data_IF_658359051755
#
_entry.id   IF_658359051755
#
_cell.length_a   1.000
_cell.length_b   1.000
_cell.length_c   1.000
_cell.angle_alpha   90.00
_cell.angle_beta   90.00
_cell.angle_gamma   90.00
#
_symmetry.space_group_name_H-M   'P 1'
#
loop_
_entity.id
_entity.type
_entity.pdbx_description
1 polymer ?
#
# COMPACT_ATOMS: atom_id res chain seq x y z
N UNK A 1 18.55 -2.48 59.33
CA UNK A 1 19.58 -1.91 58.61
C UNK A 1 19.40 -2.30 57.07
N UNK A 2 19.42 -3.88 57.09
CA UNK A 2 19.22 -4.23 55.71
C UNK A 2 17.79 -3.90 54.80
N UNK A 3 17.00 -4.20 55.42
CA UNK A 3 15.55 -3.46 55.13
C UNK A 3 15.20 -1.86 54.41
N UNK A 4 16.45 -0.83 55.23
CA UNK A 4 16.48 0.07 54.74
C UNK A 4 17.07 0.64 53.55
N UNK A 5 18.06 -0.49 53.42
CA UNK A 5 19.37 -1.04 52.09
C UNK A 5 18.09 -1.55 51.34
N UNK A 6 17.11 -2.33 50.91
CA UNK A 6 16.63 -2.67 50.10
C UNK A 6 15.95 -1.68 49.38
N UNK A 7 14.95 -1.36 50.56
CA UNK A 7 13.81 0.00 50.13
C UNK A 7 14.76 1.71 49.21
N UNK A 8 16.21 1.78 49.56
CA UNK A 8 16.83 2.62 48.71
C UNK A 8 16.93 1.77 47.51
N UNK A 9 17.52 0.61 47.40
CA UNK A 9 17.71 0.34 46.15
C UNK A 9 16.10 0.07 45.47
N UNK A 10 15.34 -0.41 45.40
CA UNK A 10 13.89 -0.45 45.07
C UNK A 10 13.72 0.94 44.50
N UNK A 11 14.15 2.10 45.45
CA UNK A 11 13.49 3.39 44.76
C UNK A 11 14.45 3.80 43.94
N UNK A 12 15.36 3.69 44.24
CA UNK A 12 16.54 3.78 42.83
C UNK A 12 16.36 3.04 41.44
N UNK A 13 15.48 1.94 41.25
CA UNK A 13 15.29 1.36 40.14
C UNK A 13 14.39 1.93 39.44
N UNK A 14 12.98 2.39 40.36
CA UNK A 14 12.46 2.71 40.44
C UNK A 14 12.21 4.21 39.52
N UNK A 15 13.07 4.87 40.08
CA UNK A 15 13.70 6.58 39.47
C UNK A 15 14.62 6.28 38.00
N UNK A 16 15.30 4.93 37.76
CA UNK A 16 15.95 4.88 36.56
C UNK A 16 14.28 4.52 35.82
N UNK A 17 14.02 3.72 35.88
CA UNK A 17 12.58 3.07 34.56
C UNK A 17 11.72 4.19 34.67
N UNK A 18 11.60 4.83 35.45
CA UNK A 18 10.60 6.29 35.20
C UNK A 18 11.71 7.26 34.68
N UNK A 19 12.66 7.38 34.84
CA UNK A 19 13.62 8.45 33.86
C UNK A 19 14.08 7.92 32.28
N UNK A 20 14.09 6.32 32.52
CA UNK A 20 13.86 5.25 31.15
C UNK A 20 13.14 6.03 29.94
N UNK A 21 11.78 5.76 30.26
CA UNK A 21 10.21 5.83 29.91
C UNK A 21 10.07 7.12 29.87
N UNK A 22 10.39 7.99 30.33
CA UNK A 22 10.28 9.68 29.77
C UNK A 22 11.18 9.87 28.92
N UNK A 23 12.52 9.52 28.77
CA UNK A 23 13.25 9.80 27.59
C UNK A 23 13.13 8.85 26.54
N UNK A 24 12.55 7.85 26.53
CA UNK A 24 12.03 7.11 25.85
C UNK A 24 10.75 8.03 24.54
N UNK A 25 9.77 8.11 25.34
CA UNK A 25 8.65 8.98 24.97
C UNK A 25 8.72 9.85 24.57
N UNK A 26 9.74 11.19 24.84
CA UNK A 26 10.77 12.32 24.38
C UNK A 26 11.06 11.96 22.88
N UNK A 27 11.76 10.79 22.93
CA UNK A 27 12.85 10.38 21.53
C UNK A 27 11.78 10.03 20.54
N UNK A 28 10.50 9.06 20.79
CA UNK A 28 9.66 8.82 20.02
C UNK A 28 8.81 10.00 19.42
N UNK A 29 8.74 11.14 20.19
CA UNK A 29 7.65 11.95 19.76
C UNK A 29 8.71 12.86 19.18
N UNK A 30 10.03 12.87 19.26
CA UNK A 30 10.88 13.64 18.14
C UNK A 30 11.07 13.16 17.13
N UNK A 31 11.09 11.79 17.28
CA UNK A 31 10.90 10.64 15.85
C UNK A 31 10.02 11.11 14.91
N UNK A 32 8.80 11.12 15.70
CA UNK A 32 7.28 10.98 14.46
C UNK A 32 7.30 12.97 14.14
N UNK A 33 7.87 13.74 14.94
CA UNK A 33 7.84 15.35 14.35
C UNK A 33 8.58 15.30 13.42
N UNK A 34 10.52 14.62 13.26
CA UNK A 34 10.98 14.58 12.16
C UNK A 34 10.24 13.74 11.17
N UNK A 35 9.71 12.43 11.36
CA UNK A 35 9.20 11.90 10.32
C UNK A 35 7.93 12.64 9.46
N UNK A 36 7.25 13.50 10.32
CA UNK A 36 5.81 14.19 9.96
C UNK A 36 6.88 15.82 8.59
N UNK A 37 7.76 16.12 9.27
CA UNK A 37 8.45 16.77 8.70
C UNK A 37 8.45 16.60 6.87
N UNK A 38 9.65 15.22 6.96
CA UNK A 38 10.10 14.40 5.78
C UNK A 38 8.59 14.42 4.78
N UNK A 39 7.33 13.76 5.63
CA UNK A 39 6.50 13.25 4.87
C UNK A 39 5.77 15.16 4.12
N UNK A 40 6.02 16.20 5.30
CA UNK A 40 5.38 17.47 4.58
C UNK A 40 6.21 17.87 3.80
N UNK A 41 7.48 18.11 3.46
CA UNK A 41 8.36 18.24 2.68
C UNK A 41 7.86 17.83 1.01
N UNK A 42 7.68 16.40 0.91
CA UNK A 42 7.39 15.44 -0.16
C UNK A 42 5.84 15.85 -0.69
N UNK A 43 4.89 16.02 0.17
CA UNK A 43 3.41 16.93 0.17
C UNK A 43 3.49 17.80 -0.74
N UNK A 44 4.39 19.03 0.11
CA UNK A 44 4.48 20.10 -0.21
C UNK A 44 5.43 20.22 -2.35
N UNK A 45 6.16 19.63 -1.88
CA UNK A 45 6.78 19.38 -3.83
C UNK A 45 5.82 18.91 -4.38
N UNK A 46 5.11 17.80 -3.84
CA UNK A 46 4.18 17.38 -5.11
C UNK A 46 2.90 18.01 -5.63
N UNK A 47 2.44 18.92 -4.64
CA UNK A 47 1.85 19.91 -4.42
C UNK A 47 1.81 21.18 -5.65
N UNK A 48 3.09 21.32 -5.41
CA UNK A 48 3.96 23.21 -6.14
C UNK A 48 3.46 22.08 -7.93
N UNK A 49 4.57 20.86 -7.96
CA UNK A 49 4.11 20.03 -9.33
C UNK A 49 2.34 20.21 -9.81
N UNK A 50 1.82 19.73 -8.97
CA UNK A 50 0.74 19.52 -9.24
C UNK A 50 -0.25 20.44 -10.04
N UNK A 51 0.31 21.78 -9.30
CA UNK A 51 -0.29 22.81 -9.18
C UNK A 51 0.58 23.86 -10.83
N UNK A 52 1.56 23.74 -11.13
CA UNK A 52 2.32 24.23 -12.67
C UNK A 52 2.33 23.67 -13.42
N UNK A 53 1.75 22.12 -13.60
CA UNK A 53 1.50 21.49 -14.63
C UNK A 53 0.03 21.43 -15.50
N UNK A 54 0.07 21.78 -16.94
CA UNK A 54 -1.35 21.38 -17.28
C UNK A 54 -0.64 20.38 -18.57
N UNK A 55 -1.69 19.28 -18.73
CA UNK A 55 -1.33 18.01 -19.51
C UNK A 55 -2.20 18.92 -20.73
N UNK A 56 -1.36 18.36 -21.87
CA UNK A 56 -1.54 18.68 -23.40
C UNK A 56 -2.26 17.54 -24.08
N UNK A 57 -2.07 16.16 -23.79
CA UNK A 57 -2.82 14.49 -23.98
C UNK A 57 -3.35 14.31 -22.99
N UNK A 58 -3.60 13.11 -23.50
CA UNK A 58 -4.75 12.03 -22.80
C UNK A 58 -3.77 10.99 -21.73
N UNK A 59 -2.45 10.55 -22.09
CA UNK A 59 -1.72 10.43 -20.56
C UNK A 59 -1.25 11.36 -19.66
N UNK A 60 -1.01 12.63 -20.00
CA UNK A 60 -0.19 13.04 -19.66
C UNK A 60 -1.22 13.83 -18.81
N UNK A 61 -2.89 14.19 -19.04
CA UNK A 61 -3.84 14.40 -17.99
C UNK A 61 -4.28 13.11 -17.28
N UNK A 62 -4.64 11.99 -18.02
CA UNK A 62 -4.45 11.51 -16.56
C UNK A 62 -3.21 11.00 -15.60
N UNK A 63 -2.39 10.82 -15.92
CA UNK A 63 -1.49 10.62 -14.68
C UNK A 63 -1.37 11.94 -13.85
N UNK A 64 -1.35 13.34 -14.36
CA UNK A 64 -1.52 14.64 -13.70
C UNK A 64 -3.00 14.56 -12.54
N UNK A 65 -4.12 13.82 -13.34
CA UNK A 65 -5.37 13.86 -12.48
C UNK A 65 -4.69 12.54 -10.90
N UNK A 66 -4.03 11.51 -11.55
CA UNK A 66 -3.45 10.30 -10.71
C UNK A 66 -2.48 10.99 -9.19
N UNK A 67 -1.74 12.51 -9.74
CA UNK A 67 -1.26 12.73 -9.18
C UNK A 67 -1.78 13.72 -7.80
N UNK A 68 -3.01 14.16 -9.05
CA UNK A 68 -3.45 15.22 -7.79
C UNK A 68 -4.43 14.38 -6.66
N UNK A 69 -4.41 13.14 -7.28
CA UNK A 69 -5.31 12.22 -6.07
C UNK A 69 -4.46 11.84 -5.26
N UNK A 70 -3.19 11.44 -5.69
CA UNK A 70 -1.80 11.21 -4.26
C UNK A 70 -2.00 12.37 -3.35
N UNK A 71 -1.43 13.51 -4.23
CA UNK A 71 -1.70 14.75 -3.04
C UNK A 71 -2.78 14.84 -2.17
N UNK A 72 -3.98 14.87 -2.23
CA UNK A 72 -5.08 14.84 -1.46
C UNK A 72 -4.87 13.87 0.07
N UNK A 73 -4.58 12.43 -0.66
CA UNK A 73 -4.52 11.34 -0.45
C UNK A 73 -3.42 11.76 0.89
N UNK A 74 -2.35 11.94 0.11
CA UNK A 74 -0.85 11.96 1.41
C UNK A 74 -1.75 13.46 2.20
N UNK A 75 -1.77 14.40 2.13
CA UNK A 75 -2.14 15.38 2.93
C UNK A 75 -3.15 14.92 4.40
N UNK A 76 -4.11 13.93 3.65
CA UNK A 76 -5.27 14.04 4.65
C UNK A 76 -4.83 12.41 5.92
N UNK A 77 -3.64 11.87 5.41
CA UNK A 77 -2.98 10.98 5.89
C UNK A 77 -2.03 11.60 6.76
N UNK A 78 -0.96 12.62 6.40
CA UNK A 78 -0.10 13.18 7.66
C UNK A 78 -1.03 14.17 8.29
N UNK A 79 -2.07 14.41 8.51
CA UNK A 79 -2.79 15.32 9.60
C UNK A 79 -3.59 13.95 10.32
N UNK A 80 -3.72 12.97 10.09
CA UNK A 80 -4.28 11.96 10.58
C UNK A 80 -2.89 11.08 11.54
N UNK A 81 -1.55 11.08 10.87
CA UNK A 81 -0.97 10.42 11.43
C UNK A 81 -0.05 10.59 12.88
N UNK A 82 -0.82 9.45 13.84
CA UNK A 82 -0.20 9.74 15.07
C UNK A 82 0.83 8.80 15.28
N UNK A 83 1.61 8.33 14.37
CA UNK A 83 2.59 7.10 14.71
C UNK A 83 4.26 7.70 13.65
N UNK A 84 5.02 7.10 13.84
CA UNK A 84 6.09 7.28 12.61
C UNK A 84 5.86 6.46 11.01
N UNK A 85 5.15 5.46 11.62
CA UNK A 85 4.74 4.61 10.32
C UNK A 85 3.49 4.99 9.48
N UNK A 86 2.95 5.97 10.12
CA UNK A 86 1.54 6.53 9.27
C UNK A 86 2.40 7.61 9.04
N UNK A 87 3.40 8.23 9.43
CA UNK A 87 3.58 9.76 8.53
C UNK A 87 4.65 8.95 6.93
N UNK A 88 5.34 7.95 7.43
CA UNK A 88 6.10 7.74 7.14
C UNK A 88 5.10 7.02 5.29
N UNK A 89 3.57 6.53 5.82
CA UNK A 89 3.01 6.22 4.54
C UNK A 89 2.85 7.08 3.91
N UNK A 90 2.68 8.22 5.00
CA UNK A 90 2.07 9.23 4.05
C UNK A 90 3.13 9.98 2.74
N UNK A 91 4.24 9.81 2.93
CA UNK A 91 5.29 10.30 2.59
C UNK A 91 5.38 9.16 1.38
N UNK A 92 5.34 7.60 1.36
CA UNK A 92 5.26 6.98 0.61
C UNK A 92 4.13 7.20 -0.62
N UNK A 93 3.04 7.82 -0.23
CA UNK A 93 2.10 8.53 -0.88
C UNK A 93 2.00 9.09 -1.89
N UNK A 94 3.07 10.38 -1.10
CA UNK A 94 3.14 11.47 -1.81
C UNK A 94 4.61 11.47 -2.85
N UNK A 95 5.79 10.55 -2.94
CA UNK A 95 6.54 10.17 -3.67
C UNK A 95 5.73 9.24 -4.98
N UNK A 96 4.50 8.60 -4.49
CA UNK A 96 4.17 8.08 -5.36
C UNK A 96 3.05 9.06 -6.59
N UNK A 97 2.77 10.12 -5.89
CA UNK A 97 2.30 11.42 -6.55
C UNK A 97 3.42 11.81 -7.77
N UNK A 98 4.70 12.42 -7.03
CA UNK A 98 5.58 12.76 -7.80
C UNK A 98 6.48 11.49 -9.15
N UNK A 99 5.82 9.94 -9.33
CA UNK A 99 6.11 9.48 -10.46
C UNK A 99 5.17 9.82 -11.52
N UNK A 100 4.31 10.34 -10.70
CA UNK A 100 3.04 10.45 -12.42
C UNK A 100 3.51 12.02 -12.30
N UNK A 101 3.92 12.52 -11.66
CA UNK A 101 4.10 13.98 -11.91
C UNK A 101 5.25 13.47 -13.63
N UNK A 102 6.80 13.13 -13.32
CA UNK A 102 7.56 12.51 -13.82
C UNK A 102 7.09 11.60 -15.25
N UNK A 103 5.82 11.07 -15.35
CA UNK A 103 5.36 10.39 -15.92
C UNK A 103 4.76 11.48 -17.30
N UNK A 104 3.85 12.03 -16.50
CA UNK A 104 3.29 13.22 -17.11
C UNK A 104 3.98 14.17 -17.84
N UNK A 105 5.17 14.54 -17.43
CA UNK A 105 6.23 15.20 -18.22
C UNK A 105 6.76 14.62 -19.46
N UNK A 106 7.07 13.01 -19.14
CA UNK A 106 7.46 12.33 -20.11
C UNK A 106 6.13 12.27 -21.52
N UNK A 107 4.92 11.84 -20.75
CA UNK A 107 4.14 11.77 -21.96
C UNK A 107 4.01 13.30 -22.89
N UNK A 108 4.53 14.56 -22.14
CA UNK A 108 4.27 15.66 -22.64
C UNK A 108 5.87 15.98 -23.15
N UNK A 109 6.73 14.60 -23.68
CA UNK A 109 7.98 15.48 -24.21
C UNK A 109 8.64 16.38 -23.49
N UNK A 110 8.45 16.11 -22.06
CA UNK A 110 9.69 17.59 -21.30
C UNK A 110 10.22 16.66 -20.50
N UNK A 111 11.52 17.17 -20.03
CA UNK A 111 12.31 16.79 -18.78
C UNK A 111 11.63 15.99 -17.44
N UNK A 112 11.95 14.89 -17.12
CA UNK A 112 11.34 14.39 -16.59
C UNK A 112 11.23 14.86 -14.93
N UNK A 113 12.73 15.78 -15.39
CA UNK A 113 12.90 16.05 -13.59
C UNK A 113 13.52 15.61 -12.85
N UNK A 114 14.03 16.11 -11.94
CA UNK A 114 14.75 15.20 -10.59
C UNK A 114 14.50 13.95 -9.86
N UNK A 115 15.45 13.08 -9.94
CA UNK A 115 14.99 11.27 -9.66
C UNK A 115 13.96 11.74 -8.54
N UNK A 116 13.40 10.82 -8.37
CA UNK A 116 12.35 10.03 -7.06
C UNK A 116 13.00 9.47 -6.59
N UNK A 117 12.70 9.42 -4.85
CA UNK A 117 13.12 8.67 -4.03
C UNK A 117 12.06 6.92 -4.45
N UNK A 118 13.16 5.86 -4.35
CA UNK A 118 12.05 4.49 -4.47
C UNK A 118 11.04 4.96 -3.75
N UNK A 119 10.11 3.92 -4.17
CA UNK A 119 8.94 3.31 -3.01
C UNK A 119 8.96 2.10 -3.18
N UNK A 120 8.31 2.17 -2.02
CA UNK A 120 8.40 0.03 -1.36
C UNK A 120 7.78 -0.78 -2.31
N UNK A 121 8.32 -1.59 -3.00
CA UNK A 121 7.89 -2.82 -3.55
C UNK A 121 8.43 -2.46 -5.09
N UNK A 122 9.06 -1.34 -5.26
CA UNK A 122 9.02 -0.87 -6.77
C UNK A 122 9.98 -1.77 -7.75
N UNK A 123 10.97 -2.11 -6.56
CA UNK A 123 12.53 -3.27 -7.33
C UNK A 123 11.97 -4.54 -7.75
N UNK A 124 11.26 -5.00 -6.71
CA UNK A 124 10.79 -6.18 -6.82
C UNK A 124 9.19 -6.33 -7.72
N UNK A 125 8.64 -4.87 -7.98
CA UNK A 125 7.59 -4.99 -9.39
C UNK A 125 7.95 -4.90 -10.84
N UNK A 126 8.87 -4.77 -10.62
CA UNK A 126 10.06 -4.64 -12.21
C UNK A 126 9.65 -3.31 -13.40
N UNK A 127 9.33 -3.70 -14.39
CA UNK A 127 8.86 -2.81 -15.63
C UNK A 127 8.39 -3.22 -16.67
N UNK A 128 7.47 -2.42 -17.25
CA UNK A 128 7.08 -3.22 -18.41
C UNK A 128 8.40 -2.73 -19.70
N UNK A 129 8.23 -3.08 -20.23
CA UNK A 129 9.48 -3.72 -21.16
C UNK A 129 9.33 -3.41 -22.63
N UNK A 130 8.36 -4.27 -22.86
CA UNK A 130 7.40 -4.45 -24.72
C UNK A 130 6.23 -4.35 -24.34
N UNK A 131 5.31 -3.48 -25.58
CA UNK A 131 4.23 -3.62 -25.87
C UNK A 131 3.46 -4.89 -25.50
N UNK A 132 2.54 -5.06 -25.04
CA UNK A 132 1.70 -6.48 -24.99
C UNK A 132 0.28 -6.01 -24.49
N UNK A 133 -0.38 -7.38 -25.53
CA UNK A 133 -2.01 -6.83 -25.24
C UNK A 133 -2.83 -8.72 -24.86
N UNK A 134 -3.38 -8.20 -24.33
CA UNK A 134 -4.07 -9.43 -23.67
C UNK A 134 -5.68 -9.47 -23.64
N UNK A 135 -6.68 -10.24 -24.46
CA UNK A 135 -8.04 -10.58 -24.09
C UNK A 135 -8.13 -11.06 -23.04
N UNK A 136 -9.29 -9.90 -22.22
CA UNK A 136 -9.98 -10.26 -20.73
C UNK A 136 -11.19 -9.95 -20.85
N UNK A 137 -12.10 -11.26 -20.75
CA UNK A 137 -13.42 -11.00 -20.36
C UNK A 137 -13.70 -9.97 -21.28
N UNK A 138 -13.31 -10.31 -22.72
CA UNK A 138 -14.27 -9.28 -23.85
C UNK A 138 -13.30 -8.17 -24.04
N UNK A 139 -12.61 -8.07 -23.41
CA UNK A 139 -11.97 -6.71 -23.29
C UNK A 139 -10.43 -6.94 -23.81
N UNK A 140 -9.75 -5.79 -24.65
CA UNK A 140 -8.70 -5.95 -25.22
C UNK A 140 -8.25 -4.98 -24.18
N UNK A 141 -6.98 -5.92 -23.05
CA UNK A 141 -6.01 -5.18 -22.02
C UNK A 141 -4.31 -4.29 -22.54
N UNK A 142 -4.14 -3.26 -22.17
CA UNK A 142 -2.71 -3.17 -22.91
C UNK A 142 -1.99 -2.98 -22.20
N UNK A 143 -0.02 -3.30 -22.43
CA UNK A 143 0.46 -2.97 -21.39
C UNK A 143 1.43 -2.42 -22.32
N UNK A 144 2.37 -0.95 -21.74
CA UNK A 144 3.48 -0.38 -22.77
C UNK A 144 4.68 -0.09 -22.03
N UNK A 145 5.78 0.08 -22.72
CA UNK A 145 6.53 1.37 -21.82
C UNK A 145 7.10 2.46 -21.93
N UNK A 146 5.93 3.00 -23.33
CA UNK A 146 5.53 4.58 -23.21
C UNK A 146 4.10 4.46 -23.40
N UNK A 147 4.08 6.05 -23.16
CA UNK A 147 2.49 6.45 -23.18
C UNK A 147 2.14 6.66 -24.37
N UNK A 148 0.30 6.46 -24.43
CA UNK A 148 -0.08 6.50 -25.50
C UNK A 148 -1.54 6.69 -25.60
N UNK A 149 -2.79 6.98 -26.58
CA UNK A 149 -3.81 7.25 -26.51
C UNK A 149 -4.36 5.89 -26.08
N UNK A 150 -4.08 5.09 -26.05
CA UNK A 150 -4.02 3.51 -26.25
C UNK A 150 -3.78 3.04 -24.63
N UNK A 151 -2.69 3.53 -24.34
CA UNK A 151 -2.36 3.10 -22.39
C UNK A 151 -2.07 4.44 -21.87
N UNK A 152 -3.53 4.96 -21.35
CA UNK A 152 -2.80 6.67 -20.52
C UNK A 152 -2.41 6.68 -19.26
N UNK A 153 -3.29 5.36 -18.38
CA UNK A 153 -2.83 5.10 -17.60
C UNK A 153 -1.03 4.60 -17.03
N UNK A 154 -0.99 5.83 -16.27
CA UNK A 154 0.48 4.49 -15.68
C UNK A 154 0.31 4.03 -14.33
N UNK A 155 1.14 3.56 -13.93
CA UNK A 155 1.47 2.81 -12.62
C UNK A 155 3.35 3.05 -12.86
N UNK A 156 3.34 3.83 -11.36
CA UNK A 156 5.09 3.46 -10.84
C UNK A 156 5.73 2.62 -10.44
N UNK A 157 5.43 1.12 -10.69
CA UNK A 157 5.63 0.22 -9.88
C UNK A 157 5.26 0.07 -8.44
N UNK A 158 5.21 -1.17 -7.97
CA UNK A 158 5.31 -1.17 -6.83
C UNK A 158 4.35 -2.59 -6.16
N UNK A 159 3.90 -2.71 -4.73
CA UNK A 159 2.98 -3.54 -4.67
C UNK A 159 1.32 -3.31 -4.14
N UNK A 160 0.37 -4.22 -4.83
CA UNK A 160 -0.98 -4.06 -4.19
C UNK A 160 -1.69 -5.00 -4.41
N UNK A 161 -2.25 -4.83 -2.66
CA UNK A 161 -2.84 -6.17 -1.83
C UNK A 161 -1.66 -7.68 -2.01
N UNK A 162 -0.70 -7.25 -1.85
CA UNK A 162 0.81 -8.00 -1.15
C UNK A 162 0.95 -8.66 -2.57
N UNK A 163 0.89 -8.26 -3.63
CA UNK A 163 1.75 -8.70 -5.43
C UNK A 163 1.84 -7.69 -5.85
N UNK A 164 3.20 -7.41 -6.68
CA UNK A 164 4.09 -6.41 -7.59
C UNK A 164 3.18 -6.35 -8.93
N UNK A 165 2.83 -5.29 -9.03
CA UNK A 165 3.05 -4.65 -10.37
C UNK A 165 3.46 -4.36 -11.05
N UNK A 166 4.23 -4.16 -11.96
CA UNK A 166 5.59 -3.69 -13.07
C UNK A 166 4.83 -2.27 -12.96
N UNK A 167 5.83 -1.43 -13.16
CA UNK A 167 6.02 0.11 -13.67
C UNK A 167 5.69 0.27 -15.11
N UNK A 168 4.82 1.10 -15.35
CA UNK A 168 4.32 1.15 -16.90
C UNK A 168 3.26 1.73 -17.47
N UNK A 169 2.81 2.05 -18.47
CA UNK A 169 1.36 2.47 -19.35
C UNK A 169 0.42 1.26 -19.70
N UNK A 170 -1.02 1.49 -19.20
CA UNK A 170 -1.85 0.38 -19.17
C UNK A 170 -3.04 1.55 -20.14
N UNK A 171 -3.99 0.47 -20.53
CA UNK A 171 -5.16 0.81 -21.16
C UNK A 171 -6.09 0.81 -19.86
N UNK A 172 -6.02 0.03 -19.00
CA UNK A 172 -7.00 0.15 -18.08
C UNK A 172 -6.51 0.05 -16.58
N UNK A 173 -7.16 0.58 -15.57
CA UNK A 173 -6.15 0.28 -14.24
C UNK A 173 -6.69 -0.88 -13.30
N UNK A 174 -6.55 -1.95 -14.04
CA UNK A 174 -6.88 -3.33 -13.77
C UNK A 174 -6.46 -3.79 -12.38
N UNK A 175 -5.40 -3.05 -11.53
CA UNK A 175 -5.20 -3.31 -10.37
C UNK A 175 -5.85 -2.60 -9.08
N UNK A 176 -6.60 -1.24 -9.76
CA UNK A 176 -7.62 -0.54 -9.15
C UNK A 176 -8.62 -1.16 -7.95
N UNK A 177 -9.48 -2.23 -8.67
CA UNK A 177 -10.20 -3.34 -8.11
C UNK A 177 -9.16 -3.91 -6.86
N UNK A 178 -8.21 -4.42 -6.58
CA UNK A 178 -7.27 -5.35 -5.93
C UNK A 178 -6.97 -4.78 -5.11
N UNK A 179 -6.70 -3.06 -5.17
CA UNK A 179 -6.24 -1.74 -4.06
C UNK A 179 -7.18 -1.82 -3.19
N UNK A 180 -8.89 -1.48 -3.53
CA UNK A 180 -10.04 -0.94 -2.88
C UNK A 180 -10.26 -1.75 -2.38
N UNK A 181 -10.38 -3.51 -2.83
CA UNK A 181 -10.83 -4.84 -1.99
C UNK A 181 -10.20 -5.39 -0.94
N UNK A 182 -8.42 -4.88 -1.33
CA UNK A 182 -7.67 -5.33 -0.48
C UNK A 182 -6.57 -7.08 -0.28
N UNK A 183 -7.64 -7.50 -1.67
CA UNK A 183 -8.01 -8.89 -2.27
C UNK A 183 -7.51 -8.84 -3.93
N UNK A 184 -6.77 -9.94 -4.49
CA UNK A 184 -6.69 -10.55 -5.75
C UNK A 184 -7.53 -10.86 -6.00
N UNK A 185 -9.18 -10.58 -7.47
CA UNK A 185 -9.64 -11.77 -7.61
C UNK A 185 -8.86 -12.91 -8.41
N UNK A 186 -9.29 -14.02 -9.21
CA UNK A 186 -8.73 -15.09 -9.91
C UNK A 186 -8.76 -14.50 -11.44
N UNK A 187 -9.42 -13.71 -11.67
CA UNK A 187 -9.33 -12.95 -12.72
C UNK A 187 -8.21 -12.05 -12.96
N UNK A 188 -8.12 -11.62 -12.41
CA UNK A 188 -7.04 -10.63 -12.09
C UNK A 188 -5.67 -11.08 -11.87
N UNK A 189 -5.32 -12.66 -11.41
CA UNK A 189 -4.22 -13.36 -11.30
C UNK A 189 -3.81 -14.08 -13.04
N UNK A 190 -4.69 -14.30 -13.67
CA UNK A 190 -4.64 -14.77 -15.21
C UNK A 190 -4.53 -13.58 -16.23
N UNK A 191 -4.64 -12.48 -15.51
CA UNK A 191 -4.55 -11.05 -16.38
C UNK A 191 -3.05 -11.01 -16.32
N UNK A 192 -2.54 -10.91 -14.99
CA UNK A 192 -1.10 -11.09 -14.66
C UNK A 192 -0.51 -11.34 -15.79
N UNK A 193 -0.39 -13.06 -15.34
CA UNK A 193 -0.15 -13.90 -15.88
C UNK A 193 0.22 -14.12 -17.24
N UNK A 194 -0.65 -13.72 -17.79
CA UNK A 194 -0.96 -13.41 -19.08
C UNK A 194 -0.60 -12.14 -19.84
N UNK A 195 -0.25 -11.31 -18.93
CA UNK A 195 0.48 -10.52 -19.72
C UNK A 195 2.09 -10.53 -19.64
N UNK A 196 2.18 -10.45 -18.37
CA UNK A 196 4.06 -10.85 -17.92
C UNK A 196 4.44 -11.70 -17.72
N UNK A 197 3.95 -12.92 -18.44
CA UNK A 197 4.73 -14.07 -18.51
C UNK A 197 5.99 -13.76 -19.40
N UNK A 198 7.27 -14.02 -19.19
CA UNK A 198 8.47 -14.14 -19.67
C UNK A 198 9.08 -12.69 -20.43
N UNK A 199 8.30 -11.57 -19.77
CA UNK A 199 8.66 -10.57 -19.96
C UNK A 199 9.80 -10.11 -19.32
N UNK A 200 11.01 -9.34 -20.08
CA UNK A 200 12.08 -9.08 -19.30
C UNK A 200 11.54 -8.14 -18.59
N UNK A 201 12.57 -7.81 -17.05
CA UNK A 201 12.33 -7.17 -16.37
C UNK A 201 10.95 -7.14 -15.38
N UNK A 202 10.38 -7.86 -15.44
CA UNK A 202 9.01 -8.26 -14.51
C UNK A 202 9.24 -10.09 -14.05
N UNK A 203 9.36 -9.79 -12.91
CA UNK A 203 10.25 -11.01 -12.61
C UNK A 203 8.94 -11.72 -12.02
N UNK A 204 9.25 -13.61 -12.37
CA UNK A 204 8.28 -14.74 -12.20
C UNK A 204 7.35 -14.35 -11.28
N UNK A 205 5.86 -14.99 -11.40
CA UNK A 205 5.15 -14.81 -10.30
C UNK A 205 5.35 -15.88 -9.26
N UNK A 206 6.00 -16.83 -9.41
CA UNK A 206 6.74 -18.22 -9.14
C UNK A 206 7.68 -17.01 -7.79
N UNK A 207 8.59 -16.49 -7.99
CA UNK A 207 9.74 -15.71 -7.48
C UNK A 207 8.88 -14.47 -6.39
N UNK A 208 7.85 -14.35 -6.68
CA UNK A 208 7.46 -12.83 -6.35
C UNK A 208 6.25 -13.49 -5.18
N UNK A 209 5.93 -15.22 -4.66
CA UNK A 209 4.78 -15.92 -3.92
C UNK A 209 5.58 -16.58 -2.97
N UNK A 210 7.49 -16.26 -2.93
CA UNK A 210 8.07 -16.76 -1.68
C UNK A 210 7.70 -16.02 -0.59
N UNK A 211 7.30 -15.13 -0.39
CA UNK A 211 7.36 -14.14 0.83
C UNK A 211 5.80 -13.78 1.58
N UNK A 212 4.71 -14.32 1.06
CA UNK A 212 3.79 -14.43 2.02
C UNK A 212 3.83 -14.65 3.32
N UNK A 213 4.87 -14.73 4.12
CA UNK A 213 4.79 -15.56 5.33
C UNK A 213 5.60 -14.65 6.55
N UNK A 214 6.31 -13.62 6.25
CA UNK A 214 7.44 -13.54 7.43
C UNK A 214 7.57 -11.93 7.73
N UNK A 215 6.40 -10.90 7.66
CA UNK A 215 6.72 -9.51 8.09
C UNK A 215 5.85 -9.77 10.05
N UNK A 216 6.51 -11.00 10.32
CA UNK A 216 6.34 -11.34 11.71
C UNK A 216 6.85 -10.30 12.62
N UNK A 217 7.15 -9.11 12.72
CA UNK A 217 8.03 -8.62 14.00
C UNK A 217 7.35 -9.23 15.41
N UNK A 218 7.97 -9.92 15.46
CA UNK A 218 8.36 -11.41 16.73
C UNK A 218 9.43 -10.47 17.37
N UNK A 219 9.20 -9.85 17.74
CA UNK A 219 10.47 -9.82 19.35
C UNK A 219 9.70 -10.68 20.44
N UNK A 220 10.52 -11.93 20.41
CA UNK A 220 10.21 -12.91 21.30
C UNK A 220 11.28 -13.57 21.59
N UNK A 221 11.48 -12.59 23.64
CA UNK A 221 12.72 -13.31 24.03
C UNK A 221 12.67 -14.71 24.28
N UNK A 222 13.76 -15.61 24.13
CA UNK A 222 13.69 -16.97 24.51
C UNK A 222 13.38 -17.19 25.57
N UNK A 223 12.84 -18.37 26.01
CA UNK A 223 12.96 -18.95 27.00
C UNK A 223 13.14 -20.43 26.78
N UNK A 224 13.71 -20.82 26.55
CA UNK A 224 14.76 -22.12 26.61
C UNK A 224 13.86 -23.43 27.85
N UNK A 225 13.46 -24.30 27.59
CA UNK A 225 12.43 -25.42 28.14
C UNK A 225 12.47 -26.59 27.15
N UNK A 226 13.73 -27.80 27.54
CA UNK A 226 13.86 -28.73 27.19
C UNK A 226 12.71 -29.85 28.27
N UNK A 227 12.01 -30.88 27.44
CA UNK A 227 11.36 -31.54 27.78
C UNK A 227 10.64 -32.45 26.82
N UNK A 228 11.69 -34.33 26.79
CA UNK A 228 11.48 -35.37 26.37
C UNK A 228 10.24 -35.85 26.88
N UNK A 229 9.74 -36.62 26.23
CA UNK A 229 8.11 -37.25 26.49
C UNK A 229 7.32 -38.04 25.35
N UNK A 230 7.74 -39.28 24.92
CA UNK A 230 7.17 -39.98 24.27
C UNK A 230 5.69 -40.46 24.46
N UNK A 231 5.19 -41.13 23.58
CA UNK A 231 3.90 -42.01 24.01
C UNK A 231 2.84 -41.62 23.19
N UNK A 232 2.45 -42.55 21.75
CA UNK A 232 1.98 -43.70 21.81
C UNK A 232 0.24 -43.40 21.54
N UNK A 233 -0.19 -44.10 20.49
CA UNK A 233 -1.39 -44.60 19.94
C UNK A 233 -3.01 -44.22 20.70
N UNK A 234 -3.74 -44.11 19.93
CA UNK A 234 -5.45 -44.58 20.25
C UNK A 234 -6.41 -43.79 18.81
N UNK A 235 -6.56 -44.89 18.53
CA UNK A 235 -7.86 -44.88 17.25
C UNK A 235 -9.27 -44.22 18.22
N UNK A 236 -9.73 -43.69 16.55
CA UNK A 236 -11.58 -44.30 16.79
C UNK A 236 -12.12 -42.82 17.03
N UNK A 237 -12.82 -42.39 16.57
CA UNK A 237 -14.62 -42.32 16.59
C UNK A 237 -15.65 -41.68 15.49
N UNK A 238 -16.02 -41.85 14.48
CA UNK A 238 -16.90 -41.18 14.46
C UNK A 238 -18.08 -40.18 15.28
N UNK A 239 -18.75 -39.02 14.42
CA UNK A 239 -19.28 -38.49 14.85
C UNK A 239 -20.21 -37.41 13.82
N UNK A 240 -21.48 -38.05 13.48
CA UNK A 240 -22.65 -37.56 12.50
C UNK A 240 -22.79 -36.06 13.57
N UNK A 241 -23.14 -35.19 12.69
CA UNK A 241 -23.69 -33.88 13.69
C UNK A 241 -24.54 -32.93 12.29
N UNK A 242 -25.83 -33.25 11.93
CA UNK A 242 -26.56 -32.27 11.82
C UNK A 242 -26.87 -31.14 12.55
N UNK A 243 -26.98 -29.86 11.89
CA UNK A 243 -27.23 -28.86 12.70
C UNK A 243 -27.39 -27.36 11.33
N UNK A 244 -28.63 -27.55 10.61
CA UNK A 244 -30.15 -26.73 10.24
C UNK A 244 -29.42 -25.51 10.87
N UNK A 245 -29.43 -24.20 9.99
CA UNK A 245 -29.80 -22.95 10.50
C UNK A 245 -30.95 -22.29 9.14
N UNK A 246 -31.85 -22.45 9.30
CA UNK A 246 -32.91 -21.97 8.84
C UNK A 246 -32.73 -20.78 9.32
N UNK A 247 -33.52 -19.43 8.71
CA UNK A 247 -34.92 -18.41 9.24
C UNK A 247 -33.73 -16.54 8.82
N UNK A 248 -34.58 -16.50 7.85
CA UNK A 248 -34.74 -14.80 8.65
C UNK A 248 -34.66 -13.69 7.57
N UNK A 249 -35.57 -13.74 7.11
CA UNK A 249 -35.95 -12.45 5.75
C UNK A 249 -36.03 -11.17 6.58
N UNK A 250 -35.76 -9.89 5.67
CA UNK A 250 -35.83 -8.55 6.42
C UNK A 250 -35.57 -8.03 5.13
N UNK A 251 -37.22 -7.85 4.91
CA UNK A 251 -37.28 -6.52 4.00
C UNK A 251 -37.18 -5.01 4.49
N UNK A 252 -36.60 -4.09 4.14
CA UNK A 252 -36.45 -2.91 4.37
C UNK A 252 -36.29 -1.78 3.28
N UNK A 253 -37.79 -1.85 3.10
CA UNK A 253 -37.75 -0.13 2.17
C UNK A 253 -37.90 1.27 2.63
N UNK A 254 -36.65 1.97 1.81
CA UNK A 254 -36.61 3.35 2.12
C UNK A 254 -37.20 3.83 0.82
N UNK A 255 -38.20 4.23 0.34
CA UNK A 255 -38.26 5.39 -0.51
C UNK A 255 -37.95 6.53 0.42
N UNK A 256 -37.69 7.70 -0.83
CA UNK A 256 -38.18 9.23 -0.16
C UNK A 256 -37.46 9.80 -2.00
N UNK A 257 -38.10 9.91 -2.46
CA UNK A 257 -38.96 11.11 -2.87
C UNK A 257 -37.84 12.83 -2.85
N UNK A 258 -37.80 13.07 -4.03
CA UNK A 258 -37.95 14.12 -4.79
C UNK A 258 -37.46 15.40 -4.17
N UNK A 259 -36.69 15.94 -4.79
CA UNK A 259 -36.26 17.79 -4.36
C UNK A 259 -35.45 18.26 -5.68
N UNK A 260 -35.49 18.44 -6.86
CA UNK A 260 -34.85 19.27 -7.97
C UNK A 260 -35.18 20.35 -7.12
N UNK A 261 -34.06 21.01 -7.40
CA UNK A 261 -33.43 22.67 -7.60
C UNK A 261 -33.28 23.15 -8.95
N UNK A 262 -33.72 23.65 -9.46
CA UNK A 262 -33.49 24.75 -10.97
C UNK A 262 -32.97 25.98 -10.35
N UNK A 263 -31.39 26.40 -10.87
CA UNK A 263 -30.76 27.59 -10.54
C UNK A 263 -31.00 27.53 -11.99
N UNK A 264 -31.55 28.71 -12.71
CA UNK A 264 -31.36 29.04 -13.52
C UNK A 264 -30.20 30.34 -12.82
N UNK A 265 -28.96 30.61 -13.88
CA UNK A 265 -28.85 32.23 -14.83
C UNK A 265 -27.57 31.93 -15.16
#
# INVERSE_FOLDING_TARGET
MEIVLIVLVIAAVALLVLRSKKNSAAAAETALADAKADARQSIERLGGQVYNLIGTDTPSKQALADASERNIAAGSQIDQATTVEQARLAKQTALEGLYYIRAARLAMGMDPGPEVQGIDGQQQAGRVTEERKVDFEGREIAASPDPSDRTPNYYPGGRVAGRPVPAGWYSEPWWRPALVAGAWGMGSMFLFSAMFSGMAGVPDETAAGGDIGNDGSGDGAGDDFGGDGGGDAGAGSDGDGDGFFDGGGGDGMFGGDGGGMDFGF
#
